data_IF_052982823293
#
_entry.id   IF_052982823293
#
_cell.length_a   1.000
_cell.length_b   1.000
_cell.length_c   1.000
_cell.angle_alpha   90.00
_cell.angle_beta   90.00
_cell.angle_gamma   90.00
#
_symmetry.space_group_name_H-M   'P 1'
#
loop_
_entity.id
_entity.type
_entity.pdbx_description
1 polymer ?
#
# COMPACT_ATOMS: atom_id res chain seq x y z
N UNK A 1 -26.32 -7.57 -23.37
CA UNK A 1 -26.28 -9.52 -23.59
C UNK A 1 -27.42 -9.71 -24.14
N UNK A 2 -27.74 -10.42 -25.71
CA UNK A 2 -29.04 -11.01 -25.52
C UNK A 2 -29.67 -12.47 -24.92
N UNK A 3 -30.28 -12.45 -23.82
CA UNK A 3 -30.25 -13.70 -23.59
C UNK A 3 -31.63 -14.36 -24.21
N UNK A 4 -31.42 -15.37 -24.56
CA UNK A 4 -32.16 -16.63 -25.50
C UNK A 4 -33.40 -16.95 -24.29
N UNK A 5 -35.03 -17.15 -25.24
CA UNK A 5 -35.56 -17.77 -24.72
C UNK A 5 -35.43 -19.21 -23.79
N UNK A 6 -35.28 -19.07 -22.74
CA UNK A 6 -35.40 -20.20 -21.85
C UNK A 6 -33.91 -20.47 -21.10
N UNK A 7 -33.16 -19.12 -20.95
CA UNK A 7 -31.80 -19.22 -20.36
C UNK A 7 -32.53 -18.27 -18.92
N UNK A 8 -31.46 -18.26 -18.45
CA UNK A 8 -31.37 -17.80 -16.86
C UNK A 8 -30.98 -16.00 -17.19
N UNK A 9 -31.02 -14.85 -17.01
CA UNK A 9 -31.01 -13.56 -17.12
C UNK A 9 -30.34 -13.41 -15.61
N UNK A 10 -29.06 -12.89 -15.95
CA UNK A 10 -28.17 -12.48 -14.73
C UNK A 10 -28.31 -10.70 -14.83
N UNK A 11 -27.49 -10.23 -13.66
CA UNK A 11 -27.03 -9.10 -13.66
C UNK A 11 -25.74 -8.77 -13.35
N UNK A 12 -24.96 -8.02 -13.12
CA UNK A 12 -23.71 -7.51 -12.35
C UNK A 12 -24.08 -7.00 -11.14
N UNK A 13 -23.34 -7.72 -10.04
CA UNK A 13 -24.06 -7.19 -8.51
C UNK A 13 -23.39 -5.66 -8.29
N UNK A 14 -21.89 -5.87 -8.59
CA UNK A 14 -20.86 -5.09 -8.07
C UNK A 14 -19.20 -5.37 -8.72
N UNK A 15 -18.92 -4.58 -9.50
CA UNK A 15 -17.67 -4.93 -9.97
C UNK A 15 -16.59 -4.42 -9.13
N UNK A 16 -16.78 -3.93 -7.86
CA UNK A 16 -15.87 -2.73 -7.27
C UNK A 16 -15.17 -4.08 -5.97
N UNK A 17 -16.27 -4.97 -5.65
CA UNK A 17 -16.64 -5.73 -4.57
C UNK A 17 -15.56 -6.73 -4.67
N UNK A 18 -14.49 -7.43 -3.78
CA UNK A 18 -13.91 -8.34 -3.55
C UNK A 18 -14.41 -9.94 -3.45
N UNK A 19 -13.54 -10.54 -3.47
CA UNK A 19 -14.08 -11.86 -3.00
C UNK A 19 -14.03 -12.31 -1.55
N UNK A 20 -13.68 -11.19 -0.95
CA UNK A 20 -13.96 -11.78 1.01
C UNK A 20 -15.73 -11.08 0.69
N UNK A 21 -15.67 -10.03 0.34
CA UNK A 21 -16.87 -9.12 0.25
C UNK A 21 -18.15 -10.02 -0.64
N UNK A 22 -17.77 -10.41 -1.73
CA UNK A 22 -19.14 -11.36 -2.31
C UNK A 22 -19.23 -12.47 -0.97
N UNK A 23 -18.15 -13.33 -0.45
CA UNK A 23 -18.79 -13.92 0.43
C UNK A 23 -19.23 -13.70 1.49
N UNK A 24 -18.91 -12.62 2.05
CA UNK A 24 -19.78 -12.08 3.03
C UNK A 24 -21.30 -11.50 2.87
N UNK A 25 -21.38 -11.19 1.73
CA UNK A 25 -22.57 -10.37 1.69
C UNK A 25 -23.69 -10.89 0.68
N UNK A 26 -23.28 -11.88 0.24
CA UNK A 26 -23.90 -12.79 -1.14
C UNK A 26 -23.42 -14.76 -0.72
N UNK A 27 -22.35 -14.92 0.02
CA UNK A 27 -22.11 -16.52 0.03
C UNK A 27 -21.94 -17.32 -1.29
N UNK A 28 -21.14 -16.62 -2.38
CA UNK A 28 -20.43 -16.90 -3.59
C UNK A 28 -19.17 -16.19 -3.46
N UNK A 29 -18.05 -16.48 -4.44
CA UNK A 29 -17.17 -15.59 -4.91
C UNK A 29 -16.95 -16.23 -6.63
N UNK A 30 -15.97 -15.09 -6.98
CA UNK A 30 -15.95 -15.44 -8.57
C UNK A 30 -14.42 -16.02 -8.58
N UNK A 31 -14.42 -17.00 -9.54
CA UNK A 31 -12.99 -17.67 -9.80
C UNK A 31 -11.88 -16.65 -10.35
N UNK A 32 -12.46 -15.21 -10.83
CA UNK A 32 -11.58 -14.28 -11.44
C UNK A 32 -10.62 -13.85 -10.54
N UNK A 33 -8.95 -13.78 -10.79
CA UNK A 33 -8.36 -13.30 -9.80
C UNK A 33 -8.36 -11.75 -9.45
N UNK A 34 -8.51 -11.08 -10.03
CA UNK A 34 -8.90 -9.72 -10.03
C UNK A 34 -10.13 -8.97 -9.23
N UNK A 35 -10.53 -10.12 -8.33
CA UNK A 35 -11.54 -9.51 -6.88
C UNK A 35 -10.78 -10.47 -6.04
N UNK A 36 -9.46 -10.87 -5.69
CA UNK A 36 -8.59 -11.14 -4.73
C UNK A 36 -8.35 -9.73 -4.55
N UNK A 37 -8.07 -9.65 -3.32
CA UNK A 37 -7.27 -8.37 -2.33
C UNK A 37 -7.50 -8.49 -0.89
N UNK A 38 -6.74 -7.53 -0.23
CA UNK A 38 -6.45 -7.55 1.11
C UNK A 38 -6.42 -6.47 1.43
N UNK A 39 -7.26 -5.99 2.74
CA UNK A 39 -7.14 -4.43 2.92
C UNK A 39 -5.79 -4.87 4.25
N UNK A 40 -4.96 -3.54 4.10
CA UNK A 40 -4.21 -3.16 4.97
C UNK A 40 -4.86 -2.33 6.14
N UNK A 41 -4.29 -2.36 6.91
CA UNK A 41 -4.88 -1.07 8.14
C UNK A 41 -3.39 -0.84 8.96
N UNK A 42 -3.05 0.69 8.68
CA UNK A 42 -2.09 1.19 9.26
C UNK A 42 -2.55 2.34 10.20
N UNK A 43 -2.22 2.29 11.02
CA UNK A 43 -2.23 2.97 12.18
C UNK A 43 -0.76 3.92 12.75
N UNK A 44 -1.37 4.99 13.21
CA UNK A 44 -0.37 5.96 14.25
C UNK A 44 -0.49 5.66 15.78
N UNK A 45 0.84 5.02 15.83
CA UNK A 45 0.77 4.69 16.70
C UNK A 45 0.93 5.85 18.48
N UNK A 46 0.08 5.81 19.15
CA UNK A 46 0.32 6.93 20.23
C UNK A 46 1.53 6.83 20.86
N UNK A 47 2.50 5.09 21.20
CA UNK A 47 3.31 5.51 21.80
C UNK A 47 4.66 6.40 20.72
N UNK A 48 4.25 6.76 19.25
CA UNK A 48 5.32 7.64 18.82
C UNK A 48 5.64 8.77 19.41
N UNK A 49 7.10 9.15 19.79
CA UNK A 49 7.62 10.60 20.03
C UNK A 49 6.81 11.50 19.29
N UNK A 50 6.35 11.33 17.80
CA UNK A 50 5.76 12.37 17.00
C UNK A 50 4.10 11.93 16.26
N UNK A 51 3.63 11.07 17.63
CA UNK A 51 2.04 10.97 17.04
C UNK A 51 1.50 12.58 16.92
N UNK A 52 1.24 13.32 17.34
CA UNK A 52 0.74 14.65 17.21
C UNK A 52 0.52 15.18 16.50
N UNK A 53 2.33 15.61 15.99
CA UNK A 53 2.42 16.25 14.60
C UNK A 53 2.11 15.08 13.11
N UNK A 54 2.51 13.96 13.69
CA UNK A 54 1.80 12.60 12.11
C UNK A 54 0.58 12.50 12.06
N UNK A 55 -0.33 12.71 13.70
CA UNK A 55 -1.52 12.70 13.42
C UNK A 55 -2.41 13.89 12.77
N UNK A 56 -1.89 15.20 13.31
CA UNK A 56 -2.25 16.30 12.45
C UNK A 56 -2.28 16.38 10.81
N UNK A 57 -0.51 15.97 10.60
CA UNK A 57 -0.17 15.95 8.98
C UNK A 57 -1.50 14.53 8.59
N UNK A 58 -1.64 14.12 8.97
CA UNK A 58 -2.81 12.58 8.10
C UNK A 58 -3.68 13.16 8.08
N UNK A 59 -4.17 14.02 9.02
CA UNK A 59 -5.86 14.72 9.53
C UNK A 59 -5.96 16.00 7.90
N UNK A 60 -4.75 16.72 8.20
CA UNK A 60 -4.73 17.52 7.10
C UNK A 60 -4.73 17.08 5.35
N UNK A 61 -4.52 16.10 5.25
CA UNK A 61 -4.98 15.14 4.01
C UNK A 61 -5.42 14.55 4.03
N UNK A 62 -6.74 14.24 4.62
CA UNK A 62 -7.33 13.61 4.53
C UNK A 62 -7.83 12.14 5.11
N UNK A 63 -6.61 11.85 5.73
CA UNK A 63 -6.38 10.54 6.89
C UNK A 63 -6.24 10.62 7.57
N UNK A 64 -7.00 9.39 8.47
CA UNK A 64 -7.38 9.55 9.90
C UNK A 64 -6.29 9.17 10.61
N UNK A 65 -5.75 8.31 11.95
CA UNK A 65 -5.01 8.05 13.01
C UNK A 65 -4.99 6.78 12.48
N UNK A 66 -5.92 5.63 11.95
CA UNK A 66 -5.98 4.95 11.56
C UNK A 66 -6.99 4.65 9.73
N UNK A 67 -5.85 4.33 9.01
CA UNK A 67 -5.95 4.18 7.30
C UNK A 67 -5.97 2.68 7.05
N UNK A 68 -7.40 2.68 6.00
CA UNK A 68 -7.89 1.27 5.46
C UNK A 68 -7.07 1.16 3.66
N UNK A 69 -6.48 0.63 3.88
CA UNK A 69 -5.85 0.32 2.02
C UNK A 69 -5.88 -1.12 1.56
N UNK A 70 -7.11 -0.77 0.67
CA UNK A 70 -7.25 -2.48 -0.46
C UNK A 70 -6.37 -1.98 -1.47
N UNK A 71 -5.24 -3.34 -1.31
CA UNK A 71 -4.37 -4.17 -2.32
C UNK A 71 -5.42 -5.49 -3.35
N UNK A 72 -5.29 -4.92 -4.58
CA UNK A 72 -5.87 -5.95 -5.21
C UNK A 72 -4.89 -6.87 -5.86
N UNK A 73 -5.21 -8.12 -6.25
CA UNK A 73 -4.32 -9.06 -6.37
C UNK A 73 -3.59 -8.56 -8.65
N UNK A 74 -3.00 -8.65 -8.57
CA UNK A 74 -2.05 -8.13 -9.96
C UNK A 74 -2.44 -5.85 -10.12
N UNK A 75 -2.68 -5.51 -9.65
CA UNK A 75 -2.52 -4.30 -9.30
C UNK A 75 -1.57 -3.90 -8.51
N UNK A 76 -1.39 -2.24 -9.05
CA UNK A 76 -0.11 -1.16 -8.18
C UNK A 76 -0.35 -1.02 -6.94
N UNK A 77 0.19 -0.79 -5.85
CA UNK A 77 -0.17 -0.26 -4.52
C UNK A 77 -0.68 1.05 -5.07
N UNK A 78 -1.63 1.21 -3.87
CA UNK A 78 -2.32 2.29 -4.05
C UNK A 78 -1.49 3.75 -3.54
N UNK A 79 -0.71 4.49 -4.30
CA UNK A 79 0.02 5.57 -3.44
C UNK A 79 -0.22 6.46 -2.52
N UNK A 80 -1.21 6.47 -2.22
CA UNK A 80 -1.59 6.98 -0.75
C UNK A 80 -1.08 6.48 0.59
N UNK A 81 -1.08 4.84 0.13
CA UNK A 81 -0.72 3.81 1.38
C UNK A 81 1.00 3.97 1.49
N UNK A 82 1.56 4.31 0.29
CA UNK A 82 2.80 4.39 0.45
C UNK A 82 3.19 5.66 1.13
N UNK A 83 2.81 6.93 0.66
CA UNK A 83 2.63 8.58 1.96
C UNK A 83 3.10 7.98 2.97
N UNK A 84 1.32 7.42 3.13
CA UNK A 84 1.33 7.20 4.34
C UNK A 84 1.92 6.26 5.72
N UNK A 85 2.66 5.04 5.14
CA UNK A 85 3.73 4.50 5.16
C UNK A 85 5.38 5.02 5.35
N UNK A 86 5.54 6.13 4.43
CA UNK A 86 6.56 6.95 5.19
C UNK A 86 6.16 7.92 5.95
N UNK A 87 4.90 8.23 6.27
CA UNK A 87 4.59 9.60 7.51
C UNK A 87 4.63 8.44 8.63
N UNK A 88 3.94 7.28 8.94
CA UNK A 88 4.96 6.15 9.87
C UNK A 88 5.94 5.65 10.42
N UNK A 89 7.12 5.94 9.18
CA UNK A 89 8.28 5.44 9.68
C UNK A 89 9.06 6.53 9.57
N UNK A 90 8.69 7.75 9.72
CA UNK A 90 9.20 9.24 9.67
C UNK A 90 9.33 9.38 11.05
N UNK A 91 11.21 9.85 11.46
CA UNK A 91 11.60 9.89 12.63
C UNK A 91 12.99 10.00 12.71
N UNK A 92 13.83 9.98 14.21
CA UNK A 92 15.40 10.20 13.47
C UNK A 92 15.66 11.15 12.86
N UNK A 93 16.55 10.81 12.16
CA UNK A 93 17.29 11.93 11.20
C UNK A 93 16.20 13.04 10.21
N UNK A 94 14.67 12.24 9.66
CA UNK A 94 14.14 13.21 8.96
C UNK A 94 12.99 13.47 9.70
N UNK A 95 13.19 13.56 11.13
CA UNK A 95 12.06 14.23 12.29
C UNK A 95 11.83 15.74 11.65
N UNK A 96 13.06 16.50 11.11
CA UNK A 96 12.74 18.01 10.84
C UNK A 96 11.68 18.47 9.96
N UNK A 97 11.04 17.28 8.74
CA UNK A 97 10.07 17.40 8.38
C UNK A 97 8.72 17.48 9.41
N UNK A 98 8.87 17.17 10.03
CA UNK A 98 7.65 17.21 11.22
C UNK A 98 7.78 18.68 11.41
N UNK A 99 8.15 19.60 11.61
CA UNK A 99 8.63 20.65 12.29
C UNK A 99 7.62 21.83 11.65
N UNK A 100 7.01 22.44 12.28
CA UNK A 100 5.80 23.55 11.65
C UNK A 100 6.53 24.26 10.42
N UNK A 101 7.37 24.58 10.18
CA UNK A 101 8.03 24.86 8.69
C UNK A 101 7.57 24.60 7.53
N UNK A 102 7.28 23.06 7.71
CA UNK A 102 7.02 22.03 6.75
C UNK A 102 5.69 21.47 6.44
N UNK A 103 5.17 21.92 7.63
CA UNK A 103 3.67 21.32 8.04
C UNK A 103 2.85 20.93 6.67
N UNK A 104 2.73 22.29 5.76
CA UNK A 104 1.91 22.22 5.23
C UNK A 104 2.32 21.58 3.64
N UNK A 105 3.46 21.51 3.63
CA UNK A 105 4.05 20.70 2.33
C UNK A 105 4.94 19.12 2.60
N UNK A 106 4.73 18.29 3.85
CA UNK A 106 5.47 16.98 4.63
C UNK A 106 4.39 15.79 3.32
N UNK A 107 3.41 16.29 3.28
CA UNK A 107 2.47 15.12 2.30
C UNK A 107 3.44 14.91 1.09
N UNK A 108 3.24 16.28 0.70
CA UNK A 108 4.21 16.11 -1.22
C UNK A 108 5.68 15.81 -1.01
N UNK A 109 6.18 16.25 0.28
CA UNK A 109 7.72 15.47 0.26
C UNK A 109 7.81 13.87 0.54
N UNK A 110 6.47 13.51 1.35
CA UNK A 110 6.43 12.43 1.24
C UNK A 110 5.97 11.59 0.03
N UNK A 111 5.24 12.20 -0.87
CA UNK A 111 4.80 11.31 -2.24
C UNK A 111 6.38 11.20 -2.72
N UNK A 112 7.20 11.52 -2.77
CA UNK A 112 8.65 10.58 -2.81
C UNK A 112 9.47 10.39 -1.70
N UNK A 113 10.29 9.32 -2.29
CA UNK A 113 11.34 9.04 -1.57
C UNK A 113 12.05 9.78 -0.24
N UNK A 114 12.14 9.83 1.12
CA UNK A 114 12.42 10.76 2.09
C UNK A 114 13.47 10.35 2.56
N UNK A 115 14.12 9.74 2.93
CA UNK A 115 15.84 9.01 3.19
C UNK A 115 15.62 7.63 2.81
N UNK A 116 17.03 6.67 2.49
CA UNK A 116 17.19 5.43 2.43
C UNK A 116 16.88 4.62 3.74
N UNK A 117 17.27 5.12 4.95
CA UNK A 117 17.14 4.40 6.43
C UNK A 117 15.01 4.92 6.62
N UNK A 118 14.39 5.77 5.75
CA UNK A 118 12.78 5.81 6.16
C UNK A 118 12.50 4.30 5.00
N UNK A 119 12.55 4.73 3.94
CA UNK A 119 12.37 3.26 2.73
C UNK A 119 12.58 1.76 3.27
N UNK A 120 13.82 1.93 3.55
CA UNK A 120 14.38 0.92 4.36
C UNK A 120 13.66 0.17 5.70
N UNK A 121 13.35 1.20 6.11
CA UNK A 121 12.21 0.67 7.48
C UNK A 121 10.97 0.47 7.37
N UNK A 122 10.24 0.66 6.12
CA UNK A 122 9.33 0.60 5.78
C UNK A 122 9.24 -0.46 4.93
N UNK A 123 9.86 -0.78 4.38
CA UNK A 123 10.52 -2.40 3.75
C UNK A 123 10.48 -3.53 4.65
N UNK A 124 11.18 -3.19 5.89
CA UNK A 124 11.14 -4.31 6.59
C UNK A 124 9.78 -4.45 7.59
N UNK A 125 9.13 -2.99 8.18
CA UNK A 125 7.93 -3.18 8.03
C UNK A 125 6.61 -4.05 7.62
N UNK A 126 6.64 -3.44 6.27
CA UNK A 126 5.85 -4.79 5.68
C UNK A 126 6.07 -5.60 5.48
N UNK A 127 7.33 -5.86 4.91
CA UNK A 127 7.67 -7.87 5.07
C UNK A 127 7.78 -8.39 6.13
N UNK A 128 7.87 -7.94 7.00
CA UNK A 128 7.41 -8.33 8.52
C UNK A 128 5.91 -8.79 8.89
N UNK A 129 5.51 -7.90 8.60
CA UNK A 129 4.23 -7.96 8.62
C UNK A 129 3.07 -9.10 7.78
N UNK A 130 3.91 -9.07 6.53
CA UNK A 130 3.22 -10.21 5.79
C UNK A 130 3.73 -11.57 6.00
N UNK A 131 5.12 -11.70 6.20
CA UNK A 131 5.60 -13.21 6.86
C UNK A 131 4.78 -13.43 8.00
N UNK A 132 4.72 -12.73 8.95
CA UNK A 132 3.28 -12.93 10.10
C UNK A 132 2.20 -13.06 9.87
N UNK A 133 1.70 -11.83 8.82
CA UNK A 133 0.33 -12.75 8.25
C UNK A 133 0.24 -14.29 7.92
N UNK A 134 0.85 -14.29 6.80
CA UNK A 134 1.08 -15.29 5.91
C UNK A 134 0.89 -16.64 7.14
N UNK A 135 2.28 -16.39 7.93
CA UNK A 135 2.22 -17.80 9.05
C UNK A 135 1.29 -18.06 9.75
N UNK A 136 -0.14 -17.08 9.89
CA UNK A 136 -0.81 -16.96 11.03
C UNK A 136 -2.30 -17.97 9.77
N UNK A 137 -1.89 -18.50 8.57
CA UNK A 137 -2.81 -18.92 7.77
C UNK A 137 -2.31 -20.88 8.22
N UNK A 138 -2.90 -21.80 8.52
CA UNK A 138 -3.29 -23.48 8.43
C UNK A 138 -2.84 -23.85 7.47
N UNK A 139 -2.96 -23.13 6.70
CA UNK A 139 -2.61 -24.27 4.82
C UNK A 139 -1.43 -23.13 4.18
N UNK A 140 -0.81 -23.78 3.37
CA UNK A 140 -0.12 -23.34 2.03
C UNK A 140 -0.74 -23.11 0.72
N UNK A 141 -0.41 -21.92 -0.09
CA UNK A 141 -1.06 -21.78 -1.46
C UNK A 141 -1.20 -22.95 -1.85
N UNK A 142 -0.60 -23.74 -2.50
CA UNK A 142 -0.24 -25.27 -2.95
C UNK A 142 -1.47 -26.29 -2.60
N UNK A 143 -1.43 -26.11 -1.44
CA UNK A 143 -2.52 -27.21 -0.74
C UNK A 143 -3.69 -27.04 -0.66
N UNK A 144 -4.09 -25.92 -0.89
CA UNK A 144 -5.44 -25.21 -0.93
C UNK A 144 -5.83 -25.42 -2.45
N UNK A 145 -4.81 -24.86 -3.07
CA UNK A 145 -5.02 -25.12 -4.76
C UNK A 145 -5.08 -26.70 -5.36
N UNK A 146 -4.86 -27.42 -4.35
CA UNK A 146 -4.74 -28.75 -4.95
C UNK A 146 -6.21 -29.18 -3.52
N UNK A 147 -7.13 -28.41 -2.77
CA UNK A 147 -7.65 -29.37 -1.95
C UNK A 147 -9.07 -28.08 -3.08
N UNK A 148 -8.91 -27.22 -3.93
CA UNK A 148 -10.20 -26.89 -5.01
C UNK A 148 -10.12 -27.34 -6.15
N UNK A 149 -9.38 -28.44 -6.32
CA UNK A 149 -9.39 -29.34 -7.19
C UNK A 149 -9.93 -30.63 -6.77
N UNK A 150 -10.57 -30.76 -5.75
CA UNK A 150 -11.72 -31.91 -5.44
C UNK A 150 -12.72 -31.19 -5.56
N UNK A 151 -13.95 -32.55 -5.94
CA UNK A 151 -15.42 -32.40 -6.80
C UNK A 151 -16.32 -32.64 -5.28
N UNK A 152 -15.77 -33.11 -4.16
CA UNK A 152 -16.44 -33.42 -2.69
C UNK A 152 -16.79 -31.97 -2.02
N UNK A 153 -16.08 -30.94 -2.58
CA UNK A 153 -16.42 -29.96 -1.69
C UNK A 153 -17.76 -29.28 -1.23
N UNK A 154 -18.49 -28.70 0.26
CA UNK A 154 -19.15 -28.28 0.53
C UNK A 154 -19.06 -26.87 0.19
N UNK A 155 -20.01 -25.97 -0.19
CA UNK A 155 -20.13 -24.87 -0.85
C UNK A 155 -19.39 -24.00 0.21
N UNK A 156 -19.59 -23.59 1.58
CA UNK A 156 -19.19 -22.83 2.46
C UNK A 156 -17.64 -23.08 2.46
N UNK A 157 -16.99 -24.78 2.29
CA UNK A 157 -15.55 -24.63 2.54
C UNK A 157 -15.34 -24.18 1.32
N UNK A 158 -15.69 -24.45 -0.04
CA UNK A 158 -15.11 -23.92 -1.24
C UNK A 158 -14.75 -22.21 -0.94
N UNK A 159 -15.52 -21.47 -0.78
CA UNK A 159 -15.47 -20.31 -0.43
C UNK A 159 -14.67 -19.89 0.42
N UNK A 160 -14.48 -20.76 1.56
CA UNK A 160 -13.43 -20.51 2.93
C UNK A 160 -11.80 -20.28 2.20
N UNK A 161 -11.71 -21.53 1.17
CA UNK A 161 -10.43 -21.83 0.37
C UNK A 161 -10.17 -21.06 -0.40
N UNK A 162 -11.18 -20.45 -1.45
CA UNK A 162 -10.87 -19.41 -2.50
C UNK A 162 -10.72 -18.36 -1.68
N UNK A 163 -10.95 -17.41 -0.87
CA UNK A 163 -11.02 -16.09 -0.50
C UNK A 163 -9.65 -16.49 0.03
N UNK A 164 -9.15 -17.92 1.30
CA UNK A 164 -7.91 -17.35 1.91
C UNK A 164 -6.44 -17.59 0.74
N UNK A 165 -7.11 -18.33 -0.13
CA UNK A 165 -5.70 -18.42 -1.45
C UNK A 165 -5.99 -16.85 -2.13
N UNK A 166 -6.48 -16.27 -2.23
CA UNK A 166 -6.92 -14.94 -2.72
C UNK A 166 -5.76 -13.94 -1.74
N UNK A 167 -6.00 -13.92 -0.48
CA UNK A 167 -5.67 -13.13 0.26
C UNK A 167 -4.18 -13.58 1.01
N UNK A 168 -3.86 -14.88 0.36
CA UNK A 168 -2.13 -15.39 0.86
C UNK A 168 -1.60 -14.90 -0.57
N UNK A 169 -2.24 -15.02 -2.31
CA UNK A 169 -1.41 -14.52 -2.92
C UNK A 169 -1.27 -12.76 -2.80
N UNK A 170 -2.40 -12.01 -2.77
CA UNK A 170 -1.85 -10.66 -2.28
C UNK A 170 -1.13 -10.59 -1.49
N UNK A 171 -1.17 -11.15 -0.19
CA UNK A 171 0.34 -10.72 0.92
C UNK A 171 1.70 -11.37 0.27
N UNK A 172 1.64 -12.26 -0.47
CA UNK A 172 2.93 -12.68 -1.51
C UNK A 172 3.40 -11.25 -2.53
N UNK A 173 2.15 -10.63 -3.27
CA UNK A 173 2.58 -9.85 -3.80
C UNK A 173 2.92 -8.92 -3.48
N UNK A 174 2.65 -8.60 -2.09
CA UNK A 174 2.75 -7.39 -1.62
C UNK A 174 4.15 -7.27 -0.85
N UNK A 175 4.63 -8.83 -0.51
CA UNK A 175 6.12 -8.57 -0.11
C UNK A 175 7.11 -8.87 -1.15
N UNK A 176 6.57 -9.34 -2.12
CA UNK A 176 7.42 -9.39 -3.19
C UNK A 176 7.92 -7.86 -4.06
N UNK A 177 6.90 -6.92 -3.82
CA UNK A 177 6.99 -5.60 -4.43
C UNK A 177 7.73 -4.60 -3.47
N UNK A 178 7.36 -5.02 -2.17
CA UNK A 178 8.22 -4.45 -0.83
C UNK A 178 9.97 -5.42 -1.36
N UNK A 179 10.35 -6.49 -1.52
CA UNK A 179 11.82 -6.55 -1.45
C UNK A 179 12.25 -6.16 -2.69
N UNK A 180 11.32 -6.11 -3.84
CA UNK A 180 11.79 -5.46 -5.25
C UNK A 180 11.92 -4.20 -4.61
N UNK A 181 12.12 -3.56 -3.95
CA UNK A 181 11.87 -1.64 -3.74
C UNK A 181 13.30 -1.93 -2.68
N UNK A 182 13.34 -3.09 -1.89
CA UNK A 182 14.60 -3.18 -1.22
C UNK A 182 16.20 -3.33 -2.25
N UNK A 183 15.93 -3.92 -2.86
CA UNK A 183 16.84 -4.03 -3.83
C UNK A 183 17.47 -2.71 -4.27
N UNK A 184 16.16 -1.72 -4.90
CA UNK A 184 16.73 -0.20 -5.29
C UNK A 184 16.70 0.73 -4.82
N UNK A 185 16.92 0.29 -3.39
CA UNK A 185 17.03 1.37 -2.30
C UNK A 185 18.28 2.55 -2.62
N UNK A 186 19.07 1.67 -3.24
CA UNK A 186 20.32 2.39 -3.81
C UNK A 186 20.52 3.41 -5.05
N UNK A 187 19.32 3.09 -5.69
CA UNK A 187 19.31 3.62 -7.09
C UNK A 187 17.74 4.83 -7.41
N UNK A 188 17.00 5.23 -5.66
CA UNK A 188 16.05 6.28 -5.09
C UNK A 188 16.88 7.41 -5.03
N UNK A 189 16.66 8.66 -6.03
CA UNK A 189 16.45 9.82 -5.57
C UNK A 189 15.75 10.17 -4.13
N UNK A 190 16.79 10.76 -3.07
CA UNK A 190 15.97 11.49 -1.27
C UNK A 190 15.72 12.80 -1.94
N UNK A 191 14.78 13.25 -0.29
CA UNK A 191 15.05 14.19 -0.18
C UNK A 191 16.07 15.31 -0.60
N UNK A 192 16.96 15.06 0.11
CA UNK A 192 18.17 15.95 0.25
C UNK A 192 18.84 16.28 -1.04
N UNK A 193 18.79 14.70 -1.99
CA UNK A 193 19.32 14.87 -3.15
C UNK A 193 19.12 15.88 -4.00
N UNK A 194 17.29 15.95 -4.06
CA UNK A 194 15.97 16.41 -4.40
C UNK A 194 16.65 17.95 -4.48
N UNK A 195 16.50 18.13 -3.83
CA UNK A 195 16.77 19.91 -2.91
C UNK A 195 18.15 20.46 -3.44
N UNK A 196 19.13 19.37 -3.62
CA UNK A 196 20.30 20.25 -3.73
C UNK A 196 20.53 20.38 -5.65
N UNK A 197 19.52 19.66 -5.97
CA UNK A 197 19.56 19.87 -7.65
C UNK A 197 18.83 21.26 -7.96
N UNK A 198 17.76 21.49 -7.06
CA UNK A 198 16.59 22.89 -7.13
C UNK A 198 18.15 24.10 -6.79
N UNK A 199 19.10 24.07 -6.48
CA UNK A 199 20.21 24.99 -6.01
C UNK A 199 20.40 25.72 -7.43
N UNK A 200 20.02 25.17 -8.26
CA UNK A 200 20.02 25.58 -10.03
C UNK A 200 21.56 26.24 -10.10
N UNK A 201 22.93 25.28 -9.62
CA UNK A 201 24.35 25.19 -9.56
C UNK A 201 24.85 26.07 -11.45
N UNK A 202 23.94 25.39 -12.25
CA UNK A 202 24.34 26.41 -13.56
C UNK A 202 22.94 26.99 -13.66
N UNK A 203 23.10 28.40 -13.02
CA UNK A 203 23.10 29.70 -13.34
C UNK A 203 23.90 30.60 -14.39
N UNK A 204 22.83 31.09 -15.26
CA UNK A 204 23.10 32.31 -16.50
C UNK A 204 24.86 32.67 -15.12
N UNK A 205 25.74 32.81 -16.32
CA UNK A 205 26.81 33.63 -15.37
C UNK A 205 26.67 34.76 -14.51
N UNK A 206 25.91 34.91 -13.13
CA UNK A 206 25.48 35.71 -12.96
C UNK A 206 26.15 37.25 -13.26
N UNK A 207 24.88 38.11 -14.02
CA UNK A 207 25.28 39.40 -14.89
C UNK A 207 25.53 40.27 -12.85
N UNK A 208 27.00 41.04 -13.66
CA UNK A 208 27.61 41.72 -12.34
C UNK A 208 27.12 42.89 -12.16
N UNK A 209 25.78 42.96 -10.92
CA UNK A 209 25.12 43.91 -10.63
C UNK A 209 25.78 45.05 -10.28
N UNK A 210 26.23 45.79 -10.87
CA UNK A 210 26.65 47.44 -10.55
C UNK A 210 25.65 48.03 -9.64
N UNK A 211 25.77 48.46 -8.21
CA UNK A 211 24.73 49.20 -7.73
C UNK A 211 25.82 50.37 -7.88
N UNK A 212 25.23 51.37 -8.98
CA UNK A 212 25.97 52.44 -9.30
C UNK A 212 24.65 53.10 -8.80
N UNK A 213 24.82 54.49 -7.83
CA UNK A 213 24.35 56.22 -7.39
C UNK A 213 23.59 56.16 -7.66
#
# INVERSE_FOLDING_TARGET
MEVKSGEQIYVQYDLDKSNAELALDYGFTEENSSRDSYTLTLEISESDPFYEDKLDIAELNGMGETAYFDVVLGESLPPQMITYLRLLCLGGTDAFLLEALFRNKVWEHLELPVSRDNEESICQVIQNACKSALAAYHTTIEEDEELLEREDLQSRQQIAIEVRVGEKKVLEQINDIFKEREQELDDLEYYQERRLKDLGFIGDNGDIIFWES
#
